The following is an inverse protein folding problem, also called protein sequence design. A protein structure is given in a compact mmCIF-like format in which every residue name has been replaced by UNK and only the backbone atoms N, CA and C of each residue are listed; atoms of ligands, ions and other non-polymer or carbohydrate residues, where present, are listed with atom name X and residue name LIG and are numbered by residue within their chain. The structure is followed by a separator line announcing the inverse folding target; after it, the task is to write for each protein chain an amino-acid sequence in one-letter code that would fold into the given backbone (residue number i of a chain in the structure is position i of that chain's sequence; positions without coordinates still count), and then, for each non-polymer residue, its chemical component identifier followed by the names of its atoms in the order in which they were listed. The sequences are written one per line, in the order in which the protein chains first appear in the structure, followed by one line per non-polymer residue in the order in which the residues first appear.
data_IF_528414200466
#
_entry.id   IF_528414200466
#
_cell.length_a   1.000
_cell.length_b   1.000
_cell.length_c   1.000
_cell.angle_alpha   90.00
_cell.angle_beta   90.00
_cell.angle_gamma   90.00
#
_symmetry.space_group_name_H-M   'P 1'
#
loop_
_entity.id
_entity.type
_entity.pdbx_description
1 polymer ?
#
# COMPACT_ATOMS: atom_id res chain seq x y z
N UNK A 1 39.29 7.16 -33.96
CA UNK A 1 38.27 7.52 -32.71
C UNK A 1 37.32 8.07 -33.39
N UNK A 2 35.91 7.97 -32.75
CA UNK A 2 35.06 9.13 -33.28
C UNK A 2 34.30 8.95 -31.75
N UNK A 3 33.95 10.02 -31.43
CA UNK A 3 33.18 10.17 -30.07
C UNK A 3 31.91 10.44 -30.41
N UNK A 4 30.86 9.96 -30.25
CA UNK A 4 29.05 10.07 -30.08
C UNK A 4 28.96 11.28 -29.77
N UNK A 5 27.70 12.32 -30.37
CA UNK A 5 27.60 13.49 -30.11
C UNK A 5 26.47 13.14 -28.47
N UNK A 6 26.80 14.84 -27.56
CA UNK A 6 25.52 14.56 -26.49
C UNK A 6 24.20 15.03 -27.09
N UNK A 7 23.10 14.59 -26.04
CA UNK A 7 21.94 14.76 -26.30
C UNK A 7 21.87 16.28 -26.17
N UNK A 8 20.89 16.97 -26.55
CA UNK A 8 20.57 18.44 -26.49
C UNK A 8 19.91 18.64 -25.25
N UNK A 9 20.46 19.77 -24.52
CA UNK A 9 19.67 19.90 -23.42
C UNK A 9 18.28 20.19 -23.03
N UNK A 10 17.49 19.12 -21.90
CA UNK A 10 16.07 19.47 -21.96
C UNK A 10 15.80 20.99 -21.40
N UNK A 11 15.12 21.10 -22.67
CA UNK A 11 14.39 23.41 -22.42
C UNK A 11 13.42 22.87 -22.62
N UNK A 12 11.98 23.31 -21.15
CA UNK A 12 11.38 24.27 -21.28
C UNK A 12 10.23 22.98 -20.58
N UNK A 13 10.10 23.07 -19.37
CA UNK A 13 8.56 22.34 -18.95
C UNK A 13 7.86 23.38 -18.25
N UNK A 14 7.16 24.21 -19.38
CA UNK A 14 6.35 25.36 -18.79
C UNK A 14 5.38 24.85 -19.95
N UNK A 15 4.28 24.42 -19.27
CA UNK A 15 3.36 24.56 -20.25
C UNK A 15 1.95 23.25 -19.66
N UNK A 16 0.99 23.36 -18.65
CA UNK A 16 -0.79 23.16 -19.35
C UNK A 16 -0.65 22.88 -17.91
N UNK A 17 -1.41 23.71 -16.79
CA UNK A 17 -2.12 23.73 -15.61
C UNK A 17 -3.57 24.09 -16.45
N UNK A 18 -4.35 22.68 -17.17
CA UNK A 18 -5.62 22.91 -17.21
C UNK A 18 -6.65 22.63 -16.02
N UNK A 19 -7.67 23.47 -15.89
CA UNK A 19 -8.55 23.46 -14.99
C UNK A 19 -10.09 22.29 -15.20
N UNK A 20 -10.29 21.04 -14.70
CA UNK A 20 -11.07 20.36 -15.07
C UNK A 20 -11.14 19.04 -14.84
N UNK A 21 -11.68 18.09 -14.09
CA UNK A 21 -12.75 17.90 -13.89
C UNK A 21 -13.29 17.71 -12.34
N UNK A 22 -14.14 18.70 -11.43
CA UNK A 22 -15.06 17.93 -10.44
C UNK A 22 -16.00 16.37 -10.82
N UNK A 23 -16.18 15.44 -10.06
CA UNK A 23 -16.80 14.53 -9.76
C UNK A 23 -16.80 13.32 -10.21
N UNK A 24 -16.29 12.00 -9.56
CA UNK A 24 -16.66 10.88 -9.38
C UNK A 24 -16.33 9.79 -8.42
N UNK A 25 -17.24 10.01 -7.53
CA UNK A 25 -17.64 9.11 -6.72
C UNK A 25 -17.12 7.40 -6.35
N UNK A 26 -15.83 7.36 -6.18
CA UNK A 26 -14.98 6.17 -6.52
C UNK A 26 -15.12 5.21 -4.90
N UNK A 27 -16.13 4.52 -4.95
CA UNK A 27 -17.01 3.93 -3.28
C UNK A 27 -15.81 3.61 -2.57
N UNK A 28 -15.71 4.18 -1.48
CA UNK A 28 -14.66 3.90 -0.04
C UNK A 28 -14.55 2.13 0.12
N UNK A 29 -13.55 1.21 -0.33
CA UNK A 29 -13.44 -0.27 -0.20
C UNK A 29 -12.95 0.12 1.48
N UNK A 30 -14.00 -0.10 2.35
CA UNK A 30 -14.14 -0.37 3.90
C UNK A 30 -12.62 -0.79 4.24
N UNK A 31 -11.37 -0.33 4.62
CA UNK A 31 -10.52 -0.81 5.39
C UNK A 31 -10.90 -1.61 6.37
N UNK A 32 -10.89 -2.92 6.05
CA UNK A 32 -10.70 -3.61 7.52
C UNK A 32 -9.87 -4.61 7.92
N UNK A 33 -8.96 -4.42 8.58
CA UNK A 33 -7.93 -5.26 9.66
C UNK A 33 -8.20 -6.43 10.48
N UNK A 34 -8.75 -7.68 10.20
CA UNK A 34 -9.58 -8.68 10.71
C UNK A 34 -8.53 -9.57 11.93
N UNK A 35 -8.34 -9.24 12.79
CA UNK A 35 -7.53 -10.67 13.61
C UNK A 35 -9.32 -11.54 14.17
N UNK A 36 -8.98 -12.48 13.44
CA UNK A 36 -9.48 -13.65 14.16
C UNK A 36 -8.93 -14.63 14.37
N UNK A 37 -9.70 -15.08 16.05
CA UNK A 37 -9.08 -16.01 17.08
C UNK A 37 -9.50 -17.12 16.03
N UNK A 38 -9.14 -18.07 15.30
CA UNK A 38 -8.88 -19.56 15.32
C UNK A 38 -8.79 -20.15 16.60
N UNK A 39 -9.11 -21.11 17.27
CA UNK A 39 -9.40 -21.82 17.99
C UNK A 39 -8.56 -22.58 18.49
N UNK A 40 -7.73 -22.23 19.58
CA UNK A 40 -6.53 -23.05 19.97
C UNK A 40 -6.29 -22.18 21.44
N UNK A 41 -6.16 -23.32 22.35
CA UNK A 41 -6.57 -22.93 23.97
C UNK A 41 -5.30 -21.98 24.37
N UNK A 42 -5.48 -20.89 25.26
CA UNK A 42 -4.68 -19.97 26.09
C UNK A 42 -3.29 -19.02 25.55
N UNK A 43 -4.29 -18.00 25.43
CA UNK A 43 -3.67 -16.40 25.76
C UNK A 43 -2.85 -15.63 24.35
N UNK A 44 -3.53 -16.38 23.30
CA UNK A 44 -2.09 -14.76 22.50
C UNK A 44 -3.37 -15.53 20.73
N UNK A 45 -2.93 -14.46 20.31
CA UNK A 45 -3.41 -15.02 18.85
C UNK A 45 -2.70 -15.28 17.60
N UNK A 46 -3.51 -16.49 17.35
CA UNK A 46 -2.88 -17.37 16.25
C UNK A 46 -2.25 -17.19 15.13
N UNK A 47 -3.20 -15.96 14.34
CA UNK A 47 -3.36 -15.75 13.02
C UNK A 47 -3.52 -14.08 12.79
N UNK A 48 -2.35 -13.59 12.10
CA UNK A 48 -2.93 -12.29 11.62
C UNK A 48 -2.64 -12.26 10.50
N UNK A 49 -3.34 -11.95 9.81
CA UNK A 49 -4.07 -11.34 8.09
C UNK A 49 -3.82 -9.78 7.74
N UNK A 50 -2.85 -9.86 7.33
CA UNK A 50 -2.67 -8.39 6.66
C UNK A 50 -3.38 -8.53 4.80
N UNK A 51 -4.67 -8.21 5.20
CA UNK A 51 -5.18 -8.27 3.75
C UNK A 51 -5.64 -6.67 3.53
N UNK A 52 -6.15 -5.81 4.65
CA UNK A 52 -6.44 -4.44 3.78
C UNK A 52 -5.35 -3.84 2.91
N UNK A 53 -6.13 -3.26 1.76
CA UNK A 53 -5.59 -3.26 0.66
C UNK A 53 -6.42 -1.84 -0.13
N UNK A 54 -5.62 -0.94 -0.82
CA UNK A 54 -6.41 0.45 -1.17
C UNK A 54 -5.60 0.03 -2.97
N UNK A 55 -6.82 0.10 -3.98
CA UNK A 55 -6.16 0.16 -5.45
C UNK A 55 -7.13 1.58 -5.91
N UNK A 56 -5.87 2.06 -6.53
CA UNK A 56 -6.86 3.48 -6.98
C UNK A 56 -6.18 3.97 -8.61
N UNK A 57 -6.60 4.27 -9.15
CA UNK A 57 -6.22 5.15 -10.83
C UNK A 57 -5.72 5.85 -10.65
N UNK A 58 -4.42 5.96 -11.35
CA UNK A 58 -3.89 7.67 -11.51
C UNK A 58 -2.33 7.58 -10.95
N UNK A 59 -1.64 8.58 -11.17
CA UNK A 59 0.06 8.77 -11.11
C UNK A 59 0.09 10.01 -10.51
N UNK A 60 -0.66 10.43 -8.75
CA UNK A 60 0.26 11.47 -8.14
C UNK A 60 0.35 11.17 -6.93
N UNK A 61 1.15 12.35 -6.48
CA UNK A 61 1.94 11.71 -5.56
C UNK A 61 1.06 11.12 -3.97
N UNK A 62 0.24 11.72 -3.90
CA UNK A 62 -0.78 11.38 -2.90
C UNK A 62 -1.67 9.79 -3.08
N UNK A 63 -1.79 9.67 -4.34
CA UNK A 63 -2.23 8.23 -4.40
C UNK A 63 -1.15 7.17 -4.49
N UNK A 64 -0.11 7.79 -4.70
CA UNK A 64 1.09 6.93 -4.60
C UNK A 64 1.25 6.45 -2.85
N UNK A 65 1.64 7.69 -1.85
CA UNK A 65 1.38 7.91 -0.83
C UNK A 65 0.27 7.47 0.02
N UNK A 66 -0.73 7.14 -0.06
CA UNK A 66 -1.89 6.22 -0.12
C UNK A 66 -1.82 4.91 -0.13
N UNK A 67 -1.21 4.70 -1.08
CA UNK A 67 -1.04 3.31 -1.77
C UNK A 67 0.23 2.56 -0.85
N UNK A 68 1.25 2.66 -0.24
CA UNK A 68 2.56 2.87 0.30
C UNK A 68 1.56 2.55 1.24
N UNK A 69 1.59 3.73 2.43
CA UNK A 69 0.75 3.69 3.98
C UNK A 69 -0.14 2.64 4.04
N UNK A 70 -0.96 2.40 3.12
CA UNK A 70 -1.84 1.17 3.48
C UNK A 70 -1.76 0.02 3.20
N UNK A 71 -0.69 -0.32 2.13
CA UNK A 71 -0.30 -1.84 1.34
C UNK A 71 0.89 -1.92 2.06
N UNK A 72 1.66 -1.52 2.46
CA UNK A 72 3.00 -1.45 2.29
C UNK A 72 3.21 -1.28 4.23
N UNK A 73 3.45 0.12 4.69
CA UNK A 73 3.38 0.35 5.91
C UNK A 73 2.63 -0.27 7.08
N UNK A 74 1.15 -0.17 6.65
CA UNK A 74 0.24 -0.31 7.94
C UNK A 74 0.86 -1.83 8.03
N UNK A 75 0.79 -3.54 6.67
CA UNK A 75 0.99 -4.77 7.29
C UNK A 75 2.54 -4.43 8.27
N UNK A 76 3.24 -4.02 8.08
CA UNK A 76 4.15 -3.81 8.99
C UNK A 76 4.56 -3.80 10.41
N UNK A 77 3.65 -2.44 10.31
CA UNK A 77 3.51 -1.27 11.96
C UNK A 77 2.63 -1.89 12.99
N UNK A 78 1.41 -2.46 12.03
CA UNK A 78 0.77 -3.56 12.31
C UNK A 78 1.04 -4.71 13.35
N UNK A 79 1.88 -5.67 11.89
CA UNK A 79 2.92 -7.10 12.46
C UNK A 79 3.56 -6.35 13.70
N UNK A 80 4.30 -5.34 14.13
CA UNK A 80 5.53 -5.04 14.88
C UNK A 80 4.55 -5.01 16.29
N UNK A 81 3.32 -4.16 15.74
CA UNK A 81 2.35 -3.11 17.41
C UNK A 81 1.92 -4.84 17.78
N UNK A 82 1.12 -5.64 17.16
CA UNK A 82 0.86 -7.43 17.30
C UNK A 82 1.62 -8.30 17.72
N UNK A 83 3.39 -7.96 18.44
CA UNK A 83 4.64 -9.18 18.36
C UNK A 83 3.86 -9.05 19.76
N UNK A 84 3.45 -8.76 21.12
CA UNK A 84 3.29 -9.13 22.30
C UNK A 84 1.99 -10.16 22.43
N UNK A 85 1.38 -10.10 21.63
CA UNK A 85 -0.21 -10.54 21.47
C UNK A 85 0.20 -11.95 20.77
N UNK A 86 0.81 -12.17 20.06
CA UNK A 86 1.17 -13.43 19.12
C UNK A 86 1.53 -14.79 20.22
N UNK A 87 0.52 -15.29 19.84
CA UNK A 87 0.74 -16.61 20.24
C UNK A 87 2.08 -17.82 19.80
N UNK A 88 2.33 -18.13 20.36
CA UNK A 88 4.23 -19.39 20.20
C UNK A 88 3.51 -19.98 18.99
N UNK A 89 4.10 -20.20 17.76
CA UNK A 89 3.76 -21.25 16.46
C UNK A 89 2.54 -19.99 15.91
N UNK A 90 2.68 -18.70 16.16
CA UNK A 90 1.01 -17.77 15.16
C UNK A 90 1.89 -17.44 14.03
N UNK A 91 0.58 -17.20 13.04
CA UNK A 91 1.23 -17.12 11.72
C UNK A 91 0.80 -15.70 11.04
N UNK A 92 1.80 -15.11 10.19
CA UNK A 92 1.74 -13.83 9.88
C UNK A 92 1.16 -14.37 8.29
N UNK A 93 -0.26 -13.67 8.08
CA UNK A 93 -0.02 -13.72 6.08
C UNK A 93 -0.47 -12.12 5.34
N UNK A 94 0.72 -12.12 4.69
CA UNK A 94 -0.06 -10.46 3.75
C UNK A 94 -0.62 -11.63 2.46
N UNK A 95 -1.47 -10.62 2.02
CA UNK A 95 -2.22 -10.96 0.70
C UNK A 95 -1.18 -9.83 -0.24
N UNK A 96 -0.79 -10.13 -1.17
CA UNK A 96 -0.49 -9.36 -2.32
C UNK A 96 -1.10 -9.69 -3.99
N UNK A 97 -0.64 -9.04 -5.12
CA UNK A 97 -0.87 -9.20 -6.33
C UNK A 97 0.09 -9.64 -6.67
N UNK A 98 0.00 -10.70 -8.18
CA UNK A 98 1.35 -10.32 -8.71
C UNK A 98 0.91 -9.81 -10.38
N UNK A 99 -0.03 -8.78 -10.40
CA UNK A 99 -0.54 -8.08 -11.55
C UNK A 99 0.91 -6.87 -11.86
#
# INVERSE_FOLDING_TARGET
TISPPLPPAVSDMDGDDGPGADGGAGGGAGAGAGAGAGGGDASGLSLLVNNAGVLQTGWTKELYDKHISTNFEAPVALTLAMLPHLAEGARVVNVSSGL
#
